data_IF_276626103375
#
_entry.id   IF_276626103375
#
_cell.length_a   1.000
_cell.length_b   1.000
_cell.length_c   1.000
_cell.angle_alpha   90.00
_cell.angle_beta   90.00
_cell.angle_gamma   90.00
#
_symmetry.space_group_name_H-M   'P 1'
#
loop_
_entity.id
_entity.type
_entity.pdbx_description
1 polymer ?
#
# COMPACT_ATOMS: atom_id res chain seq x y z
N UNK A 1 5.84 13.82 -13.91
CA UNK A 1 4.42 14.16 -13.07
C UNK A 1 3.49 13.32 -12.67
N UNK A 2 3.09 12.55 -11.55
CA UNK A 2 2.35 11.68 -11.15
C UNK A 2 1.06 12.37 -11.38
N UNK A 3 0.21 12.18 -11.88
CA UNK A 3 -1.46 12.47 -11.47
C UNK A 3 -2.01 12.47 -10.59
N UNK A 4 -2.63 13.73 -9.80
CA UNK A 4 -2.97 13.48 -8.92
C UNK A 4 -4.03 12.72 -8.76
N UNK A 5 -4.21 11.66 -7.33
CA UNK A 5 -5.25 11.02 -7.25
C UNK A 5 -6.58 11.07 -6.84
N UNK A 6 -7.35 11.73 -7.41
CA UNK A 6 -8.87 11.79 -7.06
C UNK A 6 -9.60 10.59 -6.55
N UNK A 7 -9.79 10.29 -5.09
CA UNK A 7 -10.22 9.70 -4.60
C UNK A 7 -11.86 9.90 -3.91
N UNK A 8 -13.09 10.31 -5.19
CA UNK A 8 -14.16 10.10 -4.48
C UNK A 8 -14.45 9.22 -3.89
N UNK A 9 -14.81 9.13 -2.18
CA UNK A 9 -15.20 7.94 -2.09
C UNK A 9 -14.89 7.96 -0.53
N UNK A 10 -15.71 7.59 0.72
CA UNK A 10 -15.60 7.25 1.57
C UNK A 10 -15.00 5.80 1.91
N UNK A 11 -13.81 5.65 2.63
CA UNK A 11 -12.80 4.79 3.03
C UNK A 11 -12.93 3.31 4.06
N UNK A 12 -13.60 2.15 3.37
CA UNK A 12 -13.52 1.16 4.09
C UNK A 12 -12.09 1.28 5.38
N UNK A 13 -12.25 0.95 6.59
CA UNK A 13 -11.18 1.13 7.71
C UNK A 13 -11.07 -0.18 8.13
N UNK A 14 -10.09 -0.92 7.97
CA UNK A 14 -9.60 -1.64 8.51
C UNK A 14 -8.52 -1.72 9.43
N UNK A 15 -8.37 -1.68 10.86
CA UNK A 15 -7.71 -1.79 12.19
C UNK A 15 -7.18 -3.31 12.01
N UNK A 16 -5.80 -3.63 12.49
CA UNK A 16 -5.14 -4.30 12.62
C UNK A 16 -4.62 -4.38 13.76
N UNK A 17 -4.41 -4.86 15.45
CA UNK A 17 -4.36 -4.47 16.56
C UNK A 17 -4.29 -2.89 16.95
N UNK A 18 -4.01 -2.81 18.41
CA UNK A 18 -3.73 -2.02 18.99
C UNK A 18 -3.89 -0.04 18.30
N UNK A 19 -2.52 -0.40 18.00
CA UNK A 19 -2.36 1.26 16.78
C UNK A 19 -3.24 1.41 15.73
N UNK A 20 -3.48 0.06 14.78
CA UNK A 20 -3.95 0.06 13.91
C UNK A 20 -6.02 1.00 14.17
N UNK A 21 -6.46 0.02 15.16
CA UNK A 21 -7.71 0.37 15.82
C UNK A 21 -7.51 1.74 15.90
N UNK A 22 -6.58 2.50 16.59
CA UNK A 22 -6.34 3.83 16.88
C UNK A 22 -6.49 4.70 15.60
N UNK A 23 -5.93 4.64 14.62
CA UNK A 23 -5.60 5.23 13.46
C UNK A 23 -7.14 5.31 12.99
N UNK A 24 -7.40 3.70 12.59
CA UNK A 24 -8.55 3.57 11.85
C UNK A 24 -9.96 4.79 12.54
N UNK A 25 -10.37 4.50 14.00
CA UNK A 25 -10.74 5.54 14.70
C UNK A 25 -10.46 7.25 14.29
N UNK A 26 -8.79 7.01 14.16
CA UNK A 26 -8.95 9.10 13.89
C UNK A 26 -9.39 9.22 12.48
N UNK A 27 -9.33 8.42 11.53
CA UNK A 27 -9.72 8.51 9.98
C UNK A 27 -11.31 8.49 10.72
N UNK A 28 -11.98 8.44 10.84
CA UNK A 28 -13.36 8.21 10.61
C UNK A 28 -13.69 9.84 10.64
N UNK A 29 -12.73 10.38 11.69
CA UNK A 29 -13.05 12.30 11.84
C UNK A 29 -12.65 12.45 11.08
N UNK A 30 -11.44 12.65 10.02
CA UNK A 30 -11.49 13.04 8.62
C UNK A 30 -12.36 12.74 7.59
N UNK A 31 -13.21 11.50 7.39
CA UNK A 31 -13.89 11.05 6.52
C UNK A 31 -15.28 10.44 6.99
N UNK A 32 -16.38 11.22 7.62
CA UNK A 32 -17.79 11.14 7.87
C UNK A 32 -18.42 10.19 7.16
N UNK A 33 -18.60 8.86 7.95
CA UNK A 33 -19.43 7.91 7.31
C UNK A 33 -18.74 6.79 6.57
N UNK A 34 -17.18 7.07 6.84
CA UNK A 34 -16.43 5.59 6.52
C UNK A 34 -17.08 4.37 7.08
N UNK A 35 -16.84 2.91 6.57
CA UNK A 35 -17.09 1.82 6.69
C UNK A 35 -15.88 1.48 7.73
N UNK A 36 -16.22 0.43 9.03
CA UNK A 36 -15.36 -0.47 9.26
C UNK A 36 -15.47 -1.10 9.11
N UNK A 37 -14.44 -2.21 8.83
CA UNK A 37 -14.41 -3.23 8.51
C UNK A 37 -13.78 -4.40 9.60
N UNK A 38 -13.97 -5.16 9.60
CA UNK A 38 -13.54 -6.83 10.82
C UNK A 38 -12.63 -7.60 10.00
N UNK A 39 -12.51 -8.09 8.52
CA UNK A 39 -11.63 -8.44 8.21
C UNK A 39 -10.91 -8.32 6.99
N UNK A 40 -10.10 -8.52 6.56
CA UNK A 40 -9.66 -7.95 4.85
C UNK A 40 -10.75 -7.97 3.97
N UNK A 41 -11.12 -8.92 3.07
CA UNK A 41 -12.24 -9.28 2.05
C UNK A 41 -12.93 -8.43 2.27
N UNK A 42 -14.04 -8.35 3.53
CA UNK A 42 -14.91 -7.63 3.87
C UNK A 42 -14.80 -6.15 3.49
N UNK A 43 -13.15 -5.24 3.72
CA UNK A 43 -12.79 -4.20 3.62
C UNK A 43 -12.87 -3.50 2.02
N UNK A 44 -12.68 -4.48 1.02
CA UNK A 44 -12.70 -4.59 -0.39
C UNK A 44 -14.13 -4.65 -1.09
N UNK A 45 -15.01 -5.36 -0.43
CA UNK A 45 -16.20 -5.68 -0.60
C UNK A 45 -16.57 -4.29 -1.21
N UNK A 46 -17.79 -4.44 -2.35
CA UNK A 46 -18.58 -3.37 -2.87
C UNK A 46 -19.54 -2.35 -1.20
N UNK A 47 -19.45 -1.49 -1.56
CA UNK A 47 -19.29 -0.54 -2.29
C UNK A 47 -17.88 -0.22 -1.97
N UNK A 48 -16.83 -0.18 -1.88
CA UNK A 48 -15.60 0.08 -1.40
C UNK A 48 -14.92 0.99 -2.32
N UNK A 49 -14.53 2.47 -2.08
CA UNK A 49 -13.78 2.65 -3.59
C UNK A 49 -12.66 3.16 -3.32
N UNK A 50 -12.26 3.09 -1.98
CA UNK A 50 -11.02 3.24 -1.25
C UNK A 50 -10.46 2.53 0.23
N UNK A 51 -9.60 1.76 0.43
CA UNK A 51 -9.47 0.28 1.63
C UNK A 51 -8.28 1.76 2.20
N UNK A 52 -8.39 1.43 3.61
CA UNK A 52 -6.87 2.56 4.07
C UNK A 52 -6.72 1.01 5.50
N UNK A 53 -6.08 0.16 5.68
CA UNK A 53 -5.41 -0.90 6.17
C UNK A 53 -4.14 -0.48 7.39
N UNK A 54 -5.07 -0.15 8.29
CA UNK A 54 -3.49 0.03 9.54
C UNK A 54 -3.19 -0.83 10.51
N UNK A 55 -2.15 -1.03 10.76
CA UNK A 55 -1.47 -2.13 11.49
C UNK A 55 -0.87 -1.72 12.51
N UNK A 56 -0.84 -2.16 13.71
CA UNK A 56 -0.07 -2.25 15.01
C UNK A 56 1.95 -2.35 14.72
N UNK A 57 1.97 -3.67 13.33
CA UNK A 57 3.42 -3.83 12.65
C UNK A 57 2.91 -4.25 11.08
N UNK A 58 3.58 -4.04 10.65
CA UNK A 58 3.91 -4.39 9.10
C UNK A 58 4.23 -5.87 9.22
N UNK A 59 2.55 -6.45 8.95
CA UNK A 59 2.71 -8.13 8.64
C UNK A 59 2.32 -8.04 7.38
N UNK A 60 3.38 -8.83 6.08
CA UNK A 60 3.87 -8.44 5.14
C UNK A 60 2.73 -9.67 4.34
N UNK A 61 2.45 -11.05 4.62
CA UNK A 61 1.08 -11.62 4.17
C UNK A 61 0.11 -10.75 4.23
N UNK A 62 -0.38 -10.26 5.71
CA UNK A 62 -1.55 -9.82 5.10
C UNK A 62 -1.83 -8.56 4.61
N UNK A 63 -0.44 -7.41 4.79
CA UNK A 63 -0.18 -6.45 3.44
C UNK A 63 -0.46 -7.18 1.75
N UNK A 64 0.49 -7.91 1.64
CA UNK A 64 0.58 -8.81 0.44
C UNK A 64 -1.04 -8.91 0.03
N UNK A 65 -1.85 -9.64 0.75
CA UNK A 65 -3.01 -10.30 0.96
C UNK A 65 -4.32 -8.69 0.22
N UNK A 66 -3.73 -7.62 1.37
CA UNK A 66 -4.74 -6.63 0.90
C UNK A 66 -4.50 -6.09 -0.42
N UNK A 67 -2.84 -6.34 -0.94
CA UNK A 67 -2.64 -5.85 -2.17
C UNK A 67 -3.28 -6.95 -3.32
N UNK A 68 -3.66 -8.15 -3.01
CA UNK A 68 -4.01 -8.99 -3.63
C UNK A 68 -5.61 -8.59 -3.70
N UNK A 69 -6.33 -8.34 -3.14
CA UNK A 69 -7.59 -8.19 -3.16
C UNK A 69 -7.64 -7.01 -3.91
N UNK A 70 -7.21 -5.62 -3.32
CA UNK A 70 -6.92 -4.43 -4.21
C UNK A 70 -6.62 -4.39 -5.60
N UNK A 71 -5.92 -5.39 -6.70
CA UNK A 71 -6.11 -5.17 -7.65
C UNK A 71 -7.24 -6.04 -8.40
N UNK A 72 -7.60 -7.02 -7.81
CA UNK A 72 -8.90 -7.58 -8.31
C UNK A 72 -10.09 -7.07 -7.99
N UNK A 73 -10.23 -6.00 -7.18
CA UNK A 73 -11.55 -5.61 -7.02
C UNK A 73 -11.24 -3.82 -8.12
N UNK A 74 -9.99 -4.16 -8.07
CA UNK A 74 -9.36 -2.26 -8.51
C UNK A 74 -9.94 -1.29 -8.24
N UNK A 75 -9.81 -1.64 -6.81
CA UNK A 75 -9.66 -0.73 -6.09
C UNK A 75 -8.43 -0.20 -5.22
N UNK A 76 -8.62 1.45 -5.09
CA UNK A 76 -7.11 1.86 -4.35
C UNK A 76 -6.88 1.56 -2.97
N UNK A 77 -5.76 1.41 -2.21
CA UNK A 77 -5.61 1.08 -1.00
C UNK A 77 -4.46 1.65 -0.24
N UNK A 78 -4.39 1.98 1.34
CA UNK A 78 -3.29 2.94 1.73
C UNK A 78 -3.14 1.92 2.99
N UNK A 79 -1.29 1.82 3.27
CA UNK A 79 -0.94 0.83 4.32
C UNK A 79 -0.97 2.00 5.28
N UNK A 80 -1.38 1.90 6.65
CA UNK A 80 -0.44 2.50 7.81
C UNK A 80 0.36 1.78 8.45
N UNK A 81 1.27 1.94 8.73
CA UNK A 81 2.08 1.22 10.01
C UNK A 81 3.19 1.67 10.50
N UNK A 82 3.08 0.95 12.29
CA UNK A 82 3.62 1.28 13.10
C UNK A 82 5.33 0.46 13.12
N UNK A 83 6.42 0.79 12.53
CA UNK A 83 7.17 -0.13 12.57
C UNK A 83 8.51 0.74 13.17
N UNK A 84 8.86 0.61 15.19
CA UNK A 84 9.30 1.24 15.48
C UNK A 84 10.93 1.43 14.96
N UNK A 85 11.32 2.92 14.98
CA UNK A 85 10.42 4.25 15.67
C UNK A 85 9.86 4.80 14.58
N UNK A 86 9.35 4.47 13.47
CA UNK A 86 8.62 5.02 12.30
C UNK A 86 7.28 4.94 12.03
N UNK A 87 6.25 5.32 11.86
CA UNK A 87 4.99 5.29 11.41
C UNK A 87 5.39 5.63 9.94
N UNK A 88 4.68 4.42 8.93
CA UNK A 88 4.97 4.74 7.35
C UNK A 88 3.37 4.89 7.30
N UNK A 89 2.68 6.02 6.14
CA UNK A 89 1.63 6.28 5.82
C UNK A 89 2.25 5.47 4.35
N UNK A 90 1.49 4.47 3.71
CA UNK A 90 2.22 4.36 2.29
C UNK A 90 2.47 2.75 2.11
N UNK A 91 2.37 2.20 0.91
CA UNK A 91 1.85 3.13 -0.25
C UNK A 91 0.71 3.38 -0.33
N UNK A 92 0.50 4.37 -1.26
CA UNK A 92 -0.85 4.88 -1.56
C UNK A 92 -0.58 3.81 -3.04
N UNK A 93 -1.76 2.83 -2.75
CA UNK A 93 -1.40 1.66 -4.27
C UNK A 93 -2.80 1.74 -5.10
N UNK A 94 -2.84 2.45 -6.57
CA UNK A 94 -3.73 2.49 -7.48
C UNK A 94 -3.81 1.40 -8.25
N UNK A 95 -4.11 0.54 -8.28
CA UNK A 95 -4.24 -0.98 -8.88
C UNK A 95 -4.30 -0.56 -10.35
N UNK A 96 -3.13 -0.84 -11.96
CA UNK A 96 -3.41 -0.31 -12.56
C UNK A 96 -2.29 0.90 -12.82
N UNK A 97 -1.83 1.91 -11.88
CA UNK A 97 -1.18 2.83 -12.01
C UNK A 97 -0.27 2.61 -11.11
N UNK A 98 1.05 2.71 -11.67
CA UNK A 98 2.20 3.16 -10.97
C UNK A 98 2.51 1.58 -9.95
N UNK A 99 3.26 1.98 -8.72
CA UNK A 99 3.69 0.51 -8.36
C UNK A 99 3.02 -0.01 -7.19
N UNK A 100 2.41 -1.11 -7.49
CA UNK A 100 2.01 -1.88 -6.66
C UNK A 100 2.83 -2.41 -4.40
N UNK A 101 2.26 -2.86 -3.86
CA UNK A 101 2.96 -3.03 -2.53
C UNK A 101 4.06 -3.95 -2.57
N UNK A 102 4.00 -5.13 -3.64
CA UNK A 102 5.47 -5.67 -4.31
C UNK A 102 6.36 -4.94 -4.13
N UNK A 103 5.97 -3.72 -5.33
CA UNK A 103 7.19 -3.21 -5.83
C UNK A 103 7.99 -2.17 -4.80
N UNK A 104 6.71 -1.62 -3.76
CA UNK A 104 7.77 -1.57 -2.41
C UNK A 104 8.28 -2.09 -1.57
N UNK A 105 7.82 -3.42 -1.29
CA UNK A 105 8.78 -4.30 -0.71
C UNK A 105 10.08 -5.01 -1.33
N UNK A 106 10.17 -4.62 -2.77
CA UNK A 106 11.30 -4.72 -3.32
C UNK A 106 12.36 -3.94 -3.15
N UNK A 107 11.73 -2.45 -3.38
CA UNK A 107 12.82 -1.39 -3.35
C UNK A 107 12.94 -1.36 -1.91
N UNK A 108 11.97 -1.59 -0.52
CA UNK A 108 12.49 -1.47 0.76
C UNK A 108 13.95 -2.69 0.87
N UNK A 109 13.85 -3.66 0.44
CA UNK A 109 14.53 -4.96 0.26
C UNK A 109 15.65 -4.47 -0.32
N UNK A 110 15.65 -3.45 -1.21
CA UNK A 110 17.44 -2.80 -1.84
C UNK A 110 18.18 -1.98 -0.94
N UNK A 111 17.24 -1.72 -0.58
CA UNK A 111 17.88 -0.30 0.33
C UNK A 111 17.98 -0.50 2.01
N UNK A 112 17.57 -1.76 2.74
CA UNK A 112 17.65 -2.63 3.78
C UNK A 112 18.62 -3.18 3.86
N UNK A 113 19.51 -2.06 4.48
CA UNK A 113 21.25 -2.39 4.46
C UNK A 113 21.28 -3.85 6.14
N UNK A 114 20.06 -4.12 6.34
CA UNK A 114 19.98 -5.14 7.76
C UNK A 114 18.80 -6.28 7.23
N UNK A 115 18.52 -6.28 6.28
CA UNK A 115 17.66 -6.68 5.37
C UNK A 115 17.02 -8.26 6.07
N UNK A 116 18.35 -9.09 6.35
CA UNK A 116 18.37 -10.39 6.77
C UNK A 116 17.54 -10.17 8.35
N UNK A 117 17.68 -9.16 9.24
CA UNK A 117 17.20 -9.02 10.61
C UNK A 117 15.62 -8.34 10.35
N UNK A 118 15.41 -7.86 9.40
CA UNK A 118 14.40 -7.19 9.00
C UNK A 118 13.28 -8.50 8.58
N UNK A 119 14.11 -9.48 7.95
CA UNK A 119 13.06 -10.59 7.13
C UNK A 119 12.73 -11.14 8.38
N UNK A 120 13.96 -11.50 9.33
CA UNK A 120 13.21 -12.45 10.51
C UNK A 120 12.40 -11.65 10.96
N UNK A 121 12.27 -10.47 11.32
CA UNK A 121 11.05 -9.69 12.38
C UNK A 121 9.63 -9.97 11.21
N UNK A 122 9.75 -9.93 10.22
CA UNK A 122 8.67 -10.20 9.27
C UNK A 122 8.10 -11.37 9.50
N UNK A 123 8.91 -12.55 9.32
CA UNK A 123 8.28 -13.77 9.30
C UNK A 123 8.10 -14.21 10.70
N UNK A 124 8.69 -13.49 11.91
CA UNK A 124 8.19 -13.61 13.20
C UNK A 124 6.68 -13.04 13.40
N UNK A 125 6.57 -11.78 12.88
CA UNK A 125 5.17 -10.88 12.78
C UNK A 125 3.62 -12.22 11.62
N UNK A 126 4.37 -12.66 10.49
CA UNK A 126 3.24 -13.61 9.89
C UNK A 126 3.31 -14.64 10.93
N UNK A 127 3.95 -15.55 11.60
CA UNK A 127 3.34 -15.88 12.65
C UNK A 127 2.90 -15.80 13.64
N UNK A 128 2.26 -14.55 13.78
CA UNK A 128 1.66 -13.80 14.63
C UNK A 128 1.92 -12.90 16.00
N UNK A 129 3.30 -13.30 15.99
CA UNK A 129 4.27 -12.42 17.24
C UNK A 129 4.72 -11.34 17.04
N UNK A 130 4.78 -10.60 17.99
CA UNK A 130 4.87 -9.52 18.23
C UNK A 130 6.37 -8.88 19.37
N UNK A 131 7.14 -9.45 18.84
CA UNK A 131 8.56 -9.42 19.33
C UNK A 131 9.46 -7.44 19.25
N UNK A 132 8.00 -6.77 19.03
CA UNK A 132 8.78 -5.31 18.70
C UNK A 132 8.42 -4.54 20.16
N UNK A 133 8.54 -3.43 20.51
CA UNK A 133 8.07 -2.82 21.22
C UNK A 133 6.57 -2.29 20.86
N UNK A 134 5.77 -2.58 22.65
CA UNK A 134 4.50 -2.36 22.41
C UNK A 134 4.20 -0.63 22.52
N UNK A 135 3.00 -0.21 22.29
CA UNK A 135 2.12 0.80 22.70
C UNK A 135 2.77 2.12 22.20
N UNK A 136 2.01 2.94 21.97
CA UNK A 136 2.03 4.45 21.30
C UNK A 136 1.42 5.80 22.01
N UNK A 137 1.82 6.77 21.92
CA UNK A 137 1.09 7.71 22.08
C UNK A 137 0.38 8.20 21.59
N UNK A 138 -0.73 8.89 22.15
CA UNK A 138 -2.11 9.30 22.14
C UNK A 138 -2.53 10.17 20.04
N UNK A 139 -0.68 10.93 20.26
CA UNK A 139 -0.73 11.82 19.22
C UNK A 139 0.14 11.12 17.89
N UNK A 140 0.49 10.11 18.33
CA UNK A 140 0.90 9.22 17.08
C UNK A 140 -0.16 8.95 16.26
N UNK A 141 -0.75 7.95 16.48
CA UNK A 141 -2.15 7.93 15.35
C UNK A 141 -3.19 9.01 14.61
N UNK A 142 -3.39 10.09 15.50
CA UNK A 142 -3.73 11.53 15.40
C UNK A 142 -3.07 12.10 13.80
N UNK A 143 -1.63 11.87 14.17
CA UNK A 143 -0.68 12.45 13.54
C UNK A 143 -0.66 11.54 11.78
N UNK A 144 -0.64 10.31 11.87
CA UNK A 144 -0.92 9.36 11.04
C UNK A 144 -2.12 9.64 10.11
N UNK A 145 -3.38 9.21 10.98
CA UNK A 145 -4.39 9.52 10.50
C UNK A 145 -4.70 10.97 9.48
N UNK A 146 -4.01 12.36 9.92
CA UNK A 146 -3.80 13.63 9.13
C UNK A 146 -3.11 13.62 8.21
N UNK A 147 -1.62 12.85 8.15
CA UNK A 147 -0.59 12.66 7.01
C UNK A 147 -1.86 11.92 5.97
N UNK A 148 -2.46 10.84 6.27
CA UNK A 148 -3.23 9.90 5.28
C UNK A 148 -4.12 10.43 5.15
N UNK A 149 -4.99 11.39 5.35
CA UNK A 149 -5.73 12.22 4.56
C UNK A 149 -5.30 13.54 4.01
N UNK A 150 -4.11 13.81 4.11
CA UNK A 150 -3.79 14.68 3.42
C UNK A 150 -3.19 13.86 2.05
N UNK A 151 -2.51 12.42 2.47
CA UNK A 151 -2.10 11.76 1.02
C UNK A 151 -3.30 11.35 0.39
N UNK A 152 -4.67 11.09 0.62
CA UNK A 152 -5.84 10.67 -0.22
C UNK A 152 -6.71 11.76 -0.56
N UNK A 153 -6.76 12.64 -0.28
CA UNK A 153 -6.97 14.32 -0.80
C UNK A 153 -5.80 14.55 -1.85
N UNK A 154 -6.34 15.65 -2.49
CA UNK A 154 -5.82 16.60 -3.38
C UNK A 154 -4.43 16.22 -3.58
N UNK A 155 -3.66 16.02 -2.32
CA UNK A 155 -2.32 16.13 -2.68
C UNK A 155 -1.53 14.64 -2.82
N UNK A 156 -2.36 13.69 -2.66
CA UNK A 156 -1.70 12.32 -2.56
C UNK A 156 -1.65 11.76 -4.56
N UNK A 157 -0.43 11.14 -4.38
CA UNK A 157 0.22 10.61 -5.91
C UNK A 157 0.01 8.51 -5.49
N UNK A 158 0.19 8.22 -6.39
CA UNK A 158 0.35 6.82 -6.34
C UNK A 158 1.74 6.45 -5.80
N UNK A 159 1.71 5.46 -5.41
CA UNK A 159 3.11 5.17 -4.79
C UNK A 159 4.09 6.08 -3.67
N UNK A 160 3.14 7.19 -3.50
CA UNK A 160 3.85 7.65 -2.13
C UNK A 160 3.75 7.15 -0.84
N UNK A 161 4.66 7.39 -0.33
CA UNK A 161 4.71 7.10 1.12
C UNK A 161 5.45 8.08 2.48
N UNK A 162 4.47 8.56 3.49
CA UNK A 162 5.42 9.09 4.55
C UNK A 162 5.81 8.66 5.35
N UNK A 163 6.74 9.10 5.65
CA UNK A 163 7.62 8.29 7.46
C UNK A 163 7.73 9.46 8.53
N UNK A 164 6.99 9.34 9.52
CA UNK A 164 7.23 9.70 10.59
C UNK A 164 8.22 9.03 11.57
N UNK A 165 9.12 9.73 11.61
CA UNK A 165 10.49 9.26 12.43
C UNK A 165 9.49 9.88 13.96
N UNK A 166 9.68 8.04 14.92
CA UNK A 166 8.58 8.99 16.63
C UNK A 166 10.18 9.35 17.32
N UNK A 167 11.63 9.27 17.08
CA UNK A 167 12.47 9.86 17.62
C UNK A 167 12.60 11.20 17.59
N UNK A 168 12.46 11.72 16.05
CA UNK A 168 12.87 13.02 15.54
C UNK A 168 11.48 14.26 15.27
N UNK A 169 10.97 13.31 15.58
CA UNK A 169 9.18 14.00 14.92
C UNK A 169 9.24 14.46 13.64
N UNK A 170 10.48 14.30 12.81
CA UNK A 170 10.21 14.89 11.31
C UNK A 170 8.78 13.76 10.26
N UNK A 171 8.55 14.25 9.73
CA UNK A 171 8.16 13.97 8.80
C UNK A 171 8.70 13.77 7.23
N UNK A 172 8.85 13.04 6.35
CA UNK A 172 9.69 13.03 5.06
C UNK A 172 8.32 12.08 4.31
N UNK A 173 8.28 12.49 3.04
CA UNK A 173 7.55 12.35 1.76
C UNK A 173 8.61 11.34 0.77
N UNK A 174 8.08 10.65 0.58
CA UNK A 174 8.74 9.27 -0.76
C UNK A 174 8.14 9.02 -1.68
N UNK A 175 8.55 8.68 -2.68
CA UNK A 175 7.63 7.94 -3.97
C UNK A 175 8.56 6.82 -4.54
N UNK A 176 7.73 5.28 -4.66
CA UNK A 176 7.95 4.16 -4.97
C UNK A 176 8.22 4.13 -6.11
N UNK A 177 9.25 3.62 -6.73
CA UNK A 177 9.43 2.99 -8.18
C UNK A 177 9.33 1.94 -8.55
N UNK A 178 8.02 2.04 -9.44
CA UNK A 178 7.91 0.47 -9.74
C UNK A 178 8.86 -0.07 -10.32
N UNK A 179 8.92 -1.54 -9.93
CA UNK A 179 9.61 -2.78 -11.14
C UNK A 179 9.78 -3.18 -11.78
N UNK A 180 10.74 -3.13 -12.86
CA UNK A 180 10.48 -3.56 -14.69
C UNK A 180 9.77 -5.22 -14.17
N UNK A 181 9.01 -5.44 -14.97
CA UNK A 181 8.55 -6.91 -14.86
C UNK A 181 7.76 -7.24 -13.65
N UNK A 182 7.11 -6.76 -13.10
CA UNK A 182 6.64 -6.94 -11.78
C UNK A 182 4.86 -7.87 -12.27
N UNK A 183 4.87 -8.92 -12.38
CA UNK A 183 3.58 -9.77 -12.54
C UNK A 183 2.05 -8.82 -11.97
N UNK A 184 2.35 -8.05 -11.11
CA UNK A 184 1.24 -7.69 -10.22
C UNK A 184 1.35 -5.99 -11.49
N UNK A 185 1.71 -5.23 -11.46
CA UNK A 185 1.63 -3.70 -11.79
C UNK A 185 2.11 -3.74 -12.89
N UNK A 186 3.16 -4.79 -13.57
CA UNK A 186 3.92 -4.19 -14.98
C UNK A 186 2.59 -4.40 -16.20
N UNK A 187 2.32 -3.44 -16.97
CA UNK A 187 1.79 -3.28 -18.23
C UNK A 187 1.71 -4.28 -18.81
N UNK A 188 0.95 -5.49 -19.48
CA UNK A 188 0.72 -6.49 -20.09
C UNK A 188 2.30 -5.89 -21.44
N UNK A 189 3.05 -6.97 -21.19
CA UNK A 189 3.95 -6.96 -22.64
C UNK A 189 3.69 -6.94 -23.53
N UNK A 190 3.20 -5.47 -24.16
CA UNK A 190 2.62 -5.00 -25.32
C UNK A 190 3.66 -5.33 -26.46
N UNK A 191 4.51 -7.05 -26.81
CA UNK A 191 5.41 -7.22 -27.90
C UNK A 191 4.81 -6.04 -29.21
N UNK A 192 5.82 -5.30 -29.58
CA UNK A 192 5.63 -3.89 -30.23
C UNK A 192 5.87 -5.04 -31.54
N UNK A 193 4.94 -5.55 -32.79
CA UNK A 193 5.15 -5.76 -34.24
C UNK A 193 5.16 -7.30 -33.96
N UNK A 194 4.32 -7.80 -33.09
CA UNK A 194 4.42 -9.35 -33.24
C UNK A 194 2.93 -9.92 -33.75
N UNK A 195 2.42 -8.91 -33.86
CA UNK A 195 0.67 -8.79 -34.70
C UNK A 195 1.62 -8.47 -36.03
N UNK A 196 2.42 -7.99 -36.81
CA UNK A 196 3.59 -7.73 -37.92
C UNK A 196 3.79 -8.89 -38.52
N UNK A 197 4.65 -9.35 -37.04
CA UNK A 197 5.42 -10.76 -37.65
C UNK A 197 4.70 -11.89 -37.89
N UNK A 198 3.51 -11.99 -37.54
CA UNK A 198 2.51 -12.94 -37.52
C UNK A 198 1.81 -12.47 -39.05
N UNK A 199 1.77 -11.70 -39.16
CA UNK A 199 0.84 -10.93 -40.78
C UNK A 199 2.03 -11.21 -42.24
N UNK A 200 3.30 -11.48 -41.40
CA UNK A 200 4.39 -11.38 -42.41
C UNK A 200 4.35 -12.95 -42.93
N UNK A 201 4.13 -13.85 -41.96
CA UNK A 201 4.58 -15.28 -42.48
C UNK A 201 3.35 -16.15 -43.10
N UNK A 202 2.40 -15.11 -43.48
CA UNK A 202 1.19 -16.03 -43.50
C UNK A 202 1.17 -15.63 -45.55
N UNK A 203 2.10 -14.42 -46.26
CA UNK A 203 2.89 -14.19 -47.31
C UNK A 203 3.43 -14.95 -48.39
N UNK A 204 4.23 -15.57 -47.41
CA UNK A 204 5.59 -16.15 -48.39
C UNK A 204 5.42 -17.65 -48.63
N UNK A 205 4.16 -18.00 -49.17
CA UNK A 205 4.42 -19.36 -50.13
C UNK A 205 3.29 -19.57 -50.77
N UNK A 206 3.56 -18.64 -52.12
CA UNK A 206 3.11 -18.58 -53.46
C UNK A 206 3.87 -18.41 -54.26
N UNK A 207 5.21 -18.72 -54.62
CA UNK A 207 5.63 -18.55 -55.57
C UNK A 207 6.49 -20.19 -56.10
#
# INVERSE_FOLDING_TARGET
>A
MAAALRLDGRPSLLGNGNFGDAVAKCMSGYFPGSRFAEELDDAFREPSRLVVVASSQLVPSVHEHADELAYKAGVPWLSITMEHPVIRIGPLVNPGEGPCFRCYMSRRRQHDRRWSSSRILHDAYDRGESPGPGGFLPQHPRIAAGAAACLLGEHGATGQVITMSLLRLDLAAHVVTACHGCDRCAPPAVLPGLADLLSQEVGASAH
#
